data_IF_526749632284
#
_entry.id   IF_526749632284
#
_cell.length_a   1.000
_cell.length_b   1.000
_cell.length_c   1.000
_cell.angle_alpha   90.00
_cell.angle_beta   90.00
_cell.angle_gamma   90.00
#
_symmetry.space_group_name_H-M   'P 1'
#
loop_
_entity.id
_entity.type
_entity.pdbx_description
1 polymer ?
#
# COMPACT_ATOMS: atom_id res chain seq x y z
N UNK A 1 15.44 13.57 -1.64
CA UNK A 1 14.32 13.05 -2.58
C UNK A 1 14.21 14.79 -3.47
N UNK A 2 13.59 14.52 -4.55
CA UNK A 2 13.36 15.65 -5.40
C UNK A 2 11.96 15.56 -5.61
N UNK A 3 11.03 15.95 -5.53
CA UNK A 3 9.58 16.38 -5.86
C UNK A 3 9.94 16.63 -7.50
N UNK A 4 10.60 17.75 -7.85
CA UNK A 4 10.56 18.47 -9.38
C UNK A 4 10.56 16.97 -10.33
N UNK A 5 11.97 16.43 -9.94
CA UNK A 5 11.93 14.80 -10.59
C UNK A 5 11.28 13.77 -10.47
N UNK A 6 10.19 13.65 -9.56
CA UNK A 6 9.42 12.58 -9.15
C UNK A 6 8.05 13.01 -10.58
N UNK A 7 7.66 14.92 -10.39
CA UNK A 7 6.52 15.38 -11.11
C UNK A 7 7.10 15.05 -12.68
N UNK A 8 7.73 15.58 -12.64
CA UNK A 8 8.86 15.32 -14.40
C UNK A 8 8.52 13.72 -14.78
N UNK A 9 8.77 12.62 -14.13
CA UNK A 9 8.74 11.82 -14.71
C UNK A 9 7.39 10.99 -14.65
N UNK A 10 6.68 11.53 -13.86
CA UNK A 10 4.98 11.24 -13.54
C UNK A 10 4.78 11.85 -14.82
N UNK A 11 4.53 13.15 -15.59
CA UNK A 11 4.34 14.14 -16.28
C UNK A 11 4.24 13.24 -17.34
N UNK A 12 5.70 13.05 -17.64
CA UNK A 12 6.20 12.35 -18.80
C UNK A 12 5.33 11.08 -19.53
N UNK A 13 4.39 10.28 -18.32
CA UNK A 13 3.96 9.09 -18.53
C UNK A 13 2.34 8.61 -18.04
N UNK A 14 2.06 10.31 -18.24
CA UNK A 14 0.52 10.35 -17.86
C UNK A 14 -0.10 11.15 -19.26
N UNK A 15 -1.23 11.40 -19.04
CA UNK A 15 -1.75 11.53 -20.34
C UNK A 15 -1.92 13.22 -20.23
N UNK A 16 -2.16 13.75 -18.82
CA UNK A 16 -2.37 15.24 -18.94
C UNK A 16 -0.92 15.89 -18.48
N UNK A 17 -0.98 17.15 -18.86
CA UNK A 17 0.41 17.60 -18.73
C UNK A 17 0.15 18.94 -17.55
N UNK A 18 -1.23 19.16 -16.75
CA UNK A 18 -0.64 19.87 -15.35
C UNK A 18 -0.70 18.59 -14.36
N UNK A 19 0.55 18.77 -13.24
CA UNK A 19 0.61 18.07 -12.21
C UNK A 19 -0.68 17.63 -11.79
N UNK A 20 -1.40 18.76 -11.37
CA UNK A 20 -2.76 18.93 -10.05
C UNK A 20 -4.03 17.91 -11.03
N UNK A 21 -4.01 17.86 -12.34
CA UNK A 21 -4.64 16.64 -12.68
C UNK A 21 -3.80 15.44 -13.45
N UNK A 22 -2.78 15.93 -13.68
CA UNK A 22 -1.96 14.30 -13.98
C UNK A 22 -2.23 13.49 -12.53
N UNK A 23 -1.74 13.73 -11.77
CA UNK A 23 -1.65 13.20 -10.57
C UNK A 23 -2.96 11.76 -10.55
N UNK A 24 -3.80 12.16 -10.74
CA UNK A 24 -5.38 11.44 -10.87
C UNK A 24 -5.41 10.88 -11.60
N UNK A 25 -4.56 10.40 -12.21
CA UNK A 25 -4.58 9.17 -13.52
C UNK A 25 -4.21 8.28 -12.61
N UNK A 26 -3.53 8.49 -11.48
CA UNK A 26 -2.57 7.09 -11.26
C UNK A 26 -3.28 6.29 -9.79
N UNK A 27 -3.34 5.63 -9.59
CA UNK A 27 -3.98 4.72 -8.68
C UNK A 27 -2.90 3.52 -7.77
N UNK A 28 -3.19 3.49 -6.51
CA UNK A 28 -2.10 2.53 -6.08
C UNK A 28 -2.61 1.08 -6.46
N UNK A 29 -1.98 -0.07 -7.26
CA UNK A 29 -1.68 -1.16 -7.98
C UNK A 29 -1.04 -2.24 -6.76
N UNK A 30 0.02 -1.87 -6.24
CA UNK A 30 0.74 -2.82 -4.84
C UNK A 30 1.30 -2.06 -4.51
N UNK A 31 1.54 -2.57 -3.00
CA UNK A 31 2.16 -1.84 -1.48
C UNK A 31 3.08 -3.11 -1.25
N UNK A 32 4.08 -3.37 -1.33
CA UNK A 32 4.82 -4.33 -0.38
C UNK A 32 6.08 -3.74 0.12
N UNK A 33 7.17 -4.59 1.43
CA UNK A 33 7.93 -4.53 1.86
C UNK A 33 9.36 -4.61 1.05
N UNK A 34 10.05 -4.99 0.16
CA UNK A 34 11.26 -4.90 -0.56
C UNK A 34 12.15 -5.70 0.45
N UNK A 35 11.97 -6.77 0.09
CA UNK A 35 13.52 -7.60 0.65
C UNK A 35 14.90 -6.84 -0.13
N UNK A 36 14.99 -6.32 -0.77
CA UNK A 36 16.44 -5.78 -1.45
C UNK A 36 15.62 -4.31 -1.50
N UNK A 37 17.16 -3.18 -1.35
CA UNK A 37 16.62 -1.86 -1.51
C UNK A 37 16.38 -1.79 -3.07
N UNK A 38 15.33 -0.81 -3.24
CA UNK A 38 14.70 -0.48 -4.70
C UNK A 38 15.53 1.71 -4.85
N UNK A 39 14.73 1.59 -6.05
CA UNK A 39 15.16 3.17 -6.15
C UNK A 39 13.73 3.09 -6.69
N UNK A 40 13.25 4.94 -6.16
CA UNK A 40 12.44 5.41 -6.20
C UNK A 40 12.74 5.84 -7.72
N UNK A 41 11.29 6.15 -8.15
CA UNK A 41 11.26 6.85 -9.12
C UNK A 41 11.28 8.30 -9.47
N UNK A 42 11.67 9.06 -8.51
CA UNK A 42 12.28 10.53 -7.96
C UNK A 42 14.32 10.27 -7.89
N UNK A 43 14.70 9.03 -8.12
CA UNK A 43 15.95 8.46 -7.98
C UNK A 43 16.31 8.33 -6.61
N UNK A 44 15.55 8.79 -5.74
CA UNK A 44 16.52 8.37 -4.00
C UNK A 44 16.22 6.51 -4.24
N UNK A 45 18.03 6.61 -3.51
CA UNK A 45 18.11 5.37 -3.05
C UNK A 45 18.25 4.96 -2.08
N UNK A 46 18.31 4.49 -1.08
CA UNK A 46 17.71 3.27 -1.01
C UNK A 46 16.07 3.58 -0.60
N UNK A 47 15.23 2.22 -1.06
CA UNK A 47 13.48 2.49 -0.54
C UNK A 47 13.21 1.23 -0.43
N UNK A 48 12.66 0.88 1.04
CA UNK A 48 11.71 -0.23 1.03
C UNK A 48 10.52 -0.44 1.00
N UNK A 49 9.76 0.77 1.47
CA UNK A 49 8.26 0.65 1.29
C UNK A 49 7.98 0.99 -0.12
N UNK A 50 7.68 0.13 -0.78
CA UNK A 50 7.55 0.22 -2.17
C UNK A 50 5.88 0.55 -2.80
N UNK A 51 5.43 1.42 -3.80
CA UNK A 51 4.13 1.61 -3.72
C UNK A 51 4.23 1.59 -5.69
N UNK A 52 3.85 0.81 -6.16
CA UNK A 52 3.39 0.65 -7.20
C UNK A 52 2.29 0.87 -7.90
N UNK A 53 1.97 2.04 -8.56
CA UNK A 53 1.06 3.25 -9.04
C UNK A 53 1.07 2.57 -10.72
N UNK A 54 -0.59 2.37 -10.86
CA UNK A 54 -0.94 1.57 -11.98
C UNK A 54 -2.04 3.59 -12.44
N UNK A 55 -1.33 3.61 -13.86
CA UNK A 55 -2.33 4.52 -14.86
C UNK A 55 -3.47 4.42 -15.31
N UNK A 56 -4.61 4.55 -14.86
CA UNK A 56 -5.84 3.95 -15.54
C UNK A 56 -6.32 4.82 -16.52
N UNK A 57 -5.62 5.64 -17.37
CA UNK A 57 -5.85 5.91 -18.89
C UNK A 57 -5.06 5.35 -19.40
N UNK A 58 -3.66 5.16 -19.67
CA UNK A 58 -3.06 4.48 -20.03
C UNK A 58 -2.14 3.36 -20.30
N UNK A 59 -2.35 2.43 -18.80
CA UNK A 59 -2.09 1.45 -18.56
C UNK A 59 -1.01 1.78 -18.41
N UNK A 60 0.43 2.34 -17.74
CA UNK A 60 1.60 2.31 -17.59
C UNK A 60 1.29 1.94 -16.21
N UNK A 61 2.86 1.88 -15.56
CA UNK A 61 3.06 1.45 -14.25
C UNK A 61 4.13 2.01 -13.76
N UNK A 62 4.32 2.78 -12.60
CA UNK A 62 5.88 3.26 -11.91
C UNK A 62 5.62 3.05 -10.82
N UNK A 63 7.35 2.55 -10.56
CA UNK A 63 7.78 2.56 -8.71
C UNK A 63 7.73 3.39 -8.11
N UNK A 64 7.05 3.69 -7.03
CA UNK A 64 7.39 5.56 -6.16
C UNK A 64 7.88 5.15 -4.84
N UNK A 65 8.55 5.16 -4.03
CA UNK A 65 8.33 4.86 -2.65
C UNK A 65 7.79 5.70 -1.73
N UNK A 66 6.98 4.85 -0.43
CA UNK A 66 5.90 5.32 -0.19
C UNK A 66 6.04 7.10 0.52
N UNK A 67 7.37 7.14 1.02
CA UNK A 67 7.25 8.92 1.34
C UNK A 67 7.24 9.96 0.16
N UNK A 68 7.13 9.73 -1.33
CA UNK A 68 7.08 10.81 -1.87
C UNK A 68 5.52 10.07 -2.59
N UNK A 69 4.79 8.87 -2.41
CA UNK A 69 3.26 8.85 -2.18
C UNK A 69 2.57 9.87 -1.90
N UNK A 70 3.02 9.67 -0.21
CA UNK A 70 2.39 10.43 0.85
C UNK A 70 2.40 12.02 0.51
N UNK A 71 3.97 12.47 0.11
CA UNK A 71 4.03 13.82 0.30
C UNK A 71 3.63 14.49 -1.04
N UNK A 72 3.32 14.00 -1.94
CA UNK A 72 3.50 14.44 -3.05
C UNK A 72 2.32 13.80 -4.56
N UNK A 73 1.85 12.56 -3.85
CA UNK A 73 0.83 12.25 -5.05
C UNK A 73 -0.71 12.01 -3.89
N UNK A 74 -0.66 12.13 -2.81
CA UNK A 74 -1.31 12.15 -1.85
C UNK A 74 -2.70 10.49 -1.32
N UNK A 75 -1.94 9.56 -2.26
CA UNK A 75 -2.92 8.53 -2.35
C UNK A 75 -2.21 7.80 -0.43
N UNK A 76 -3.32 7.08 -0.32
CA UNK A 76 -3.30 6.47 1.33
C UNK A 76 -2.38 5.27 1.55
N UNK A 77 -1.22 5.35 1.19
CA UNK A 77 -0.29 4.30 0.97
C UNK A 77 0.21 4.32 2.44
N UNK A 78 0.48 5.08 3.11
CA UNK A 78 1.14 5.65 4.53
C UNK A 78 0.20 4.82 5.70
N UNK A 79 -0.64 4.88 5.46
CA UNK A 79 -1.87 4.55 6.37
C UNK A 79 -1.55 2.89 6.33
N UNK A 80 -1.72 2.28 5.13
CA UNK A 80 -1.37 1.12 4.99
C UNK A 80 -0.30 0.43 5.68
N UNK A 81 1.19 0.82 5.14
CA UNK A 81 2.28 0.72 5.96
C UNK A 81 2.61 0.82 7.64
N UNK A 82 1.62 1.57 8.26
CA UNK A 82 1.52 1.87 9.53
C UNK A 82 0.62 1.07 9.92
N UNK A 83 -0.41 0.25 9.62
CA UNK A 83 -1.28 -0.68 9.80
C UNK A 83 -0.27 -2.22 9.51
N UNK A 84 0.49 -2.09 8.71
CA UNK A 84 1.24 -3.32 8.63
C UNK A 84 2.37 -3.16 9.82
N UNK A 85 3.17 -2.44 9.82
CA UNK A 85 4.16 -2.34 11.27
C UNK A 85 3.40 -2.62 12.15
N UNK A 86 2.27 -1.62 13.21
CA UNK A 86 1.72 -1.91 13.85
C UNK A 86 1.13 -3.77 14.17
N UNK A 87 0.82 -4.76 13.26
CA UNK A 87 0.52 -6.12 13.16
C UNK A 87 1.64 -6.95 13.51
N UNK A 88 2.56 -6.45 13.03
CA UNK A 88 3.95 -7.15 12.84
C UNK A 88 4.42 -6.83 14.25
N UNK A 89 4.63 -6.30 15.02
CA UNK A 89 4.62 -5.72 16.40
C UNK A 89 4.10 -6.76 17.29
N UNK A 90 2.63 -6.39 17.52
CA UNK A 90 1.79 -6.89 18.16
C UNK A 90 0.48 -7.61 17.44
N UNK A 91 0.48 -9.23 16.77
CA UNK A 91 -0.81 -9.71 15.65
C UNK A 91 -1.80 -9.97 16.34
N UNK A 92 -1.81 -9.29 17.78
CA UNK A 92 -3.44 -9.13 18.18
C UNK A 92 -3.94 -7.95 18.07
N UNK A 93 -3.14 -6.87 17.40
CA UNK A 93 -4.02 -5.62 17.16
C UNK A 93 -4.60 -5.88 15.63
N UNK A 94 -5.47 -4.77 15.77
CA UNK A 94 -6.26 -4.61 14.08
C UNK A 94 -5.46 -3.84 13.09
N UNK A 95 -5.87 -4.48 12.12
CA UNK A 95 -5.69 -3.47 10.99
C UNK A 95 -6.15 -2.35 10.79
N UNK A 96 -5.88 -1.07 10.02
CA UNK A 96 -6.91 -0.03 9.95
C UNK A 96 -8.03 -0.37 8.61
N UNK A 97 -8.96 0.69 8.65
CA UNK A 97 -9.62 0.44 7.23
C UNK A 97 -9.10 0.41 6.09
N UNK A 98 -8.11 1.29 5.54
CA UNK A 98 -7.33 1.51 4.49
C UNK A 98 -6.53 -0.19 4.09
N UNK A 99 -5.85 -0.39 5.24
CA UNK A 99 -4.87 -1.59 4.93
C UNK A 99 -6.08 -3.19 4.67
N UNK A 100 -7.28 -2.88 5.12
CA UNK A 100 -7.89 -4.04 4.95
C UNK A 100 -8.29 -4.35 3.88
N UNK A 101 -8.82 -2.75 3.48
CA UNK A 101 -9.57 -2.66 2.06
C UNK A 101 -8.66 -2.76 0.73
N UNK A 102 -7.52 -2.48 1.32
CA UNK A 102 -6.23 -2.70 0.07
C UNK A 102 -5.92 -4.55 0.22
N UNK A 103 -6.07 -5.09 1.20
CA UNK A 103 -6.26 -6.87 1.51
C UNK A 103 -7.51 -7.44 0.62
N UNK A 104 -8.88 -6.62 0.86
CA UNK A 104 -9.60 -7.68 0.21
C UNK A 104 -9.44 -7.06 -1.31
N UNK A 105 -9.11 -5.90 -1.60
CA UNK A 105 -9.18 -5.68 -3.15
C UNK A 105 -8.13 -6.65 -3.67
N UNK A 106 -7.29 -6.80 -3.19
CA UNK A 106 -5.81 -7.57 -3.87
C UNK A 106 -6.24 -9.11 -3.94
N UNK A 107 -7.27 -9.52 -3.22
CA UNK A 107 -7.81 -10.95 -2.96
C UNK A 107 -7.49 -11.45 -2.01
N UNK A 108 -6.33 -10.74 -1.36
CA UNK A 108 -5.56 -11.23 0.41
C UNK A 108 -6.56 -11.83 1.05
N UNK A 109 -7.46 -11.33 1.72
CA UNK A 109 -8.46 -11.77 2.35
C UNK A 109 -10.02 -11.90 1.62
N UNK A 110 -10.62 -12.85 1.41
CA UNK A 110 -12.65 -12.87 1.20
C UNK A 110 -13.05 -11.78 1.83
N UNK A 111 -14.16 -12.33 0.83
CA UNK A 111 -15.37 -11.29 1.85
C UNK A 111 -16.35 -11.16 3.26
N UNK A 112 -15.75 -12.37 3.86
CA UNK A 112 -16.04 -12.91 5.22
C UNK A 112 -15.17 -12.16 5.75
N UNK A 113 -14.15 -12.10 5.63
CA UNK A 113 -12.88 -11.93 6.06
C UNK A 113 -12.76 -10.53 6.45
N UNK A 114 -13.27 -9.64 5.13
CA UNK A 114 -12.77 -8.31 5.10
C UNK A 114 -14.33 -8.00 5.69
N UNK A 115 -15.44 -8.10 6.03
CA UNK A 115 -16.67 -8.23 6.81
C UNK A 115 -16.04 -8.10 8.00
N UNK A 116 -15.77 -8.96 8.73
CA UNK A 116 -15.37 -9.47 10.36
C UNK A 116 -14.21 -8.48 10.97
N UNK A 117 -13.46 -7.76 9.60
CA UNK A 117 -12.36 -7.27 9.94
C UNK A 117 -12.58 -6.01 10.20
N UNK A 118 -13.96 -5.00 9.42
CA UNK A 118 -14.42 -4.06 9.64
C UNK A 118 -15.05 -3.99 10.21
N UNK A 119 -16.16 -4.98 10.83
CA UNK A 119 -16.97 -4.85 12.16
C UNK A 119 -15.87 -4.77 13.79
N UNK A 120 -14.98 -5.66 13.52
CA UNK A 120 -14.17 -5.53 14.52
C UNK A 120 -12.85 -4.98 14.72
N UNK A 121 -12.54 -4.06 13.80
CA UNK A 121 -11.35 -3.40 14.08
C UNK A 121 -11.34 -2.33 15.25
N UNK A 122 -12.19 -2.05 15.35
CA UNK A 122 -12.39 -0.77 16.55
C UNK A 122 -12.61 -1.44 18.17
N UNK A 123 -12.87 -2.52 18.28
CA UNK A 123 -13.00 -3.33 18.87
C UNK A 123 -11.61 -3.94 20.11
N UNK A 124 -12.15 -3.40 21.21
CA UNK A 124 -10.49 -3.96 22.12
C UNK A 124 -10.48 -5.12 22.60
N UNK A 125 -11.88 -5.63 22.97
CA UNK A 125 -11.70 -7.11 23.21
C UNK A 125 -12.72 -7.85 22.53
N UNK A 126 -12.19 -9.18 22.08
CA UNK A 126 -12.66 -10.01 21.18
C UNK A 126 -12.54 -11.37 22.06
N UNK A 127 -13.40 -12.01 21.62
CA UNK A 127 -13.81 -13.31 21.85
C UNK A 127 -12.25 -14.57 21.41
N UNK A 128 -12.47 -15.60 21.89
CA UNK A 128 -10.58 -16.44 21.76
C UNK A 128 -10.89 -16.49 20.19
N UNK A 129 -11.97 -16.93 19.46
CA UNK A 129 -12.10 -17.33 18.24
C UNK A 129 -12.39 -16.05 17.46
N UNK A 130 -12.74 -15.10 18.01
CA UNK A 130 -12.71 -13.71 17.05
C UNK A 130 -10.59 -12.84 16.93
N UNK A 131 -10.45 -13.36 18.25
CA UNK A 131 -8.96 -12.65 18.19
C UNK A 131 -8.15 -13.73 17.02
N UNK A 132 -8.39 -15.27 17.08
CA UNK A 132 -7.12 -15.79 16.09
C UNK A 132 -7.78 -15.78 14.88
N UNK A 133 -9.28 -15.49 14.24
CA UNK A 133 -9.92 -15.09 13.16
C UNK A 133 -8.57 -13.43 12.48
N UNK A 134 -8.47 -12.68 13.66
CA UNK A 134 -7.95 -11.54 13.25
C UNK A 134 -6.49 -11.71 13.12
N UNK A 135 -5.91 -12.61 14.02
CA UNK A 135 -4.70 -13.09 14.01
C UNK A 135 -4.33 -13.55 12.50
N UNK A 136 -5.43 -14.58 11.92
CA UNK A 136 -4.67 -14.90 10.53
C UNK A 136 -5.12 -14.00 9.79
N UNK A 137 -6.31 -13.38 9.51
CA UNK A 137 -6.45 -12.14 8.65
C UNK A 137 -4.97 -11.28 8.96
N UNK A 138 -4.52 -10.91 9.97
CA UNK A 138 -2.94 -10.16 9.94
C UNK A 138 -1.85 -10.79 9.04
N UNK A 139 -1.70 -12.48 9.37
CA UNK A 139 -0.88 -13.48 9.05
C UNK A 139 -0.78 -12.79 7.20
N UNK A 140 -1.75 -12.92 6.84
CA UNK A 140 -2.26 -12.92 5.27
C UNK A 140 -1.67 -11.90 4.64
N UNK A 141 -2.24 -10.31 5.83
CA UNK A 141 -1.63 -9.10 5.28
C UNK A 141 0.09 -9.20 4.82
N UNK A 142 0.73 -9.95 5.97
CA UNK A 142 1.84 -10.00 6.22
C UNK A 142 3.16 -10.61 5.64
N UNK A 143 2.33 -11.59 4.66
CA UNK A 143 2.38 -12.69 4.25
C UNK A 143 2.88 -11.91 2.75
N UNK A 144 1.94 -11.42 2.53
CA UNK A 144 1.80 -10.36 1.06
C UNK A 144 2.55 -9.00 0.91
N UNK A 145 2.83 -9.03 2.08
CA UNK A 145 3.65 -7.62 2.26
C UNK A 145 4.90 -7.45 1.93
N UNK A 146 5.43 -8.43 1.65
CA UNK A 146 6.98 -9.10 1.88
C UNK A 146 7.06 -9.99 0.70
N UNK A 147 7.75 -8.81 -0.62
CA UNK A 147 8.58 -9.51 -2.26
C UNK A 147 9.78 -8.61 -2.36
N UNK A 148 10.22 -9.24 -3.55
CA UNK A 148 11.33 -8.67 -4.58
C UNK A 148 10.50 -7.84 -5.31
N UNK A 149 11.06 -7.01 -6.15
CA UNK A 149 10.04 -6.22 -7.41
C UNK A 149 10.16 -7.08 -8.45
N UNK A 150 11.11 -8.57 -8.54
CA UNK A 150 10.37 -9.31 -9.92
C UNK A 150 9.33 -10.14 -9.63
N UNK A 151 8.48 -10.13 -8.62
CA UNK A 151 7.86 -11.16 -7.76
C UNK A 151 5.78 -10.59 -7.64
N UNK A 152 6.12 -9.51 -8.88
CA UNK A 152 4.74 -8.69 -9.10
C UNK A 152 3.68 -9.28 -9.03
#
# INVERSE_FOLDING_TARGET
MSQYKLTEEILKRSQAQIWDIAKLEWSLYQIYEAEEPETCLCGHFPIIEICTLHNKLNGQFVTVGNCCVKKFIGLPSDLIFQAVKRVRKDNQKSLNAEAIKHAHEKGWINDWEYNFSIDTMRKRVLTGKQLQTRMKVNEKMLANMKRNSGNG
#
